data_IF_776441240634
#
_entry.id   IF_776441240634
#
_cell.length_a   1.000
_cell.length_b   1.000
_cell.length_c   1.000
_cell.angle_alpha   90.00
_cell.angle_beta   90.00
_cell.angle_gamma   90.00
#
_symmetry.space_group_name_H-M   'P 1'
#
loop_
_entity.id
_entity.type
_entity.pdbx_description
1 polymer ?
#
# COMPACT_ATOMS: atom_id res chain seq x y z
N UNK A 1 -2.11 64.55 8.09
CA UNK A 1 -3.08 63.57 8.21
C UNK A 1 -2.82 62.94 7.74
N UNK A 2 -2.68 61.83 9.18
CA UNK A 2 -2.06 59.77 9.45
C UNK A 2 -3.57 59.65 8.94
N UNK A 3 -3.39 58.46 7.54
CA UNK A 3 -4.15 57.80 7.53
C UNK A 3 -3.97 56.64 8.54
N UNK A 4 -4.96 56.10 9.41
CA UNK A 4 -5.30 54.60 10.20
C UNK A 4 -5.54 54.06 9.22
N UNK A 5 -4.67 53.05 8.83
CA UNK A 5 -4.83 51.34 8.58
C UNK A 5 -5.62 50.97 9.64
N UNK A 6 -6.60 50.21 9.58
CA UNK A 6 -7.35 49.48 10.24
C UNK A 6 -6.74 48.02 10.05
N UNK A 7 -6.34 47.13 10.94
CA UNK A 7 -5.59 45.97 10.68
C UNK A 7 -7.03 45.04 11.36
N UNK A 8 -7.82 44.52 10.78
CA UNK A 8 -8.64 43.99 10.65
C UNK A 8 -9.75 43.00 9.27
N UNK A 9 -8.54 42.56 8.86
CA UNK A 9 -9.40 41.20 8.38
C UNK A 9 -8.04 39.52 8.33
N UNK A 10 -8.45 39.26 9.66
CA UNK A 10 -7.71 38.20 10.00
C UNK A 10 -8.54 37.61 8.80
N UNK A 11 -8.58 36.96 7.84
CA UNK A 11 -8.91 35.56 7.41
C UNK A 11 -9.34 34.54 8.30
N UNK A 12 -10.61 34.70 9.01
CA UNK A 12 -11.35 33.55 9.64
C UNK A 12 -11.92 32.06 8.81
N UNK A 13 -10.38 31.38 8.86
CA UNK A 13 -10.50 30.04 8.03
C UNK A 13 -11.71 29.35 8.44
N UNK A 14 -12.93 29.24 7.90
CA UNK A 14 -14.21 28.83 8.03
C UNK A 14 -13.88 27.54 8.48
N UNK A 15 -14.43 26.82 9.82
CA UNK A 15 -14.03 25.74 10.33
C UNK A 15 -14.93 24.80 9.80
N UNK A 16 -14.81 23.87 8.69
CA UNK A 16 -15.11 22.83 8.23
C UNK A 16 -14.85 21.43 9.05
N UNK A 17 -15.97 21.05 9.35
CA UNK A 17 -15.54 19.87 9.65
C UNK A 17 -14.71 18.98 9.15
N UNK A 18 -14.06 18.35 9.89
CA UNK A 18 -12.77 16.98 9.04
C UNK A 18 -14.09 15.70 8.33
N UNK A 19 -15.01 15.52 8.88
CA UNK A 19 -15.99 14.35 8.27
C UNK A 19 -16.24 14.87 6.67
N UNK A 20 -16.57 16.52 6.28
CA UNK A 20 -17.01 16.52 5.28
C UNK A 20 -15.59 17.28 4.41
N UNK A 21 -14.23 17.46 4.74
CA UNK A 21 -12.89 17.77 4.32
C UNK A 21 -12.42 16.05 4.49
N UNK A 22 -12.85 15.28 3.70
CA UNK A 22 -12.03 13.65 3.60
C UNK A 22 -11.22 13.75 2.26
N UNK A 23 -9.80 13.05 3.16
CA UNK A 23 -8.36 13.17 2.13
C UNK A 23 -9.00 11.60 0.76
N UNK A 24 -8.33 12.72 -0.32
CA UNK A 24 -8.39 11.72 -1.61
C UNK A 24 -7.40 10.82 -1.80
N UNK A 25 -6.28 10.93 -1.37
CA UNK A 25 -5.01 10.32 -1.15
C UNK A 25 -4.64 10.11 0.26
N UNK A 26 -3.59 9.14 0.57
CA UNK A 26 -3.02 8.96 1.95
C UNK A 26 -1.92 10.46 1.94
N UNK A 27 -2.08 11.05 2.95
CA UNK A 27 -0.99 12.04 3.51
C UNK A 27 0.21 12.05 3.94
N UNK A 28 0.78 10.33 3.58
CA UNK A 28 2.22 10.44 4.11
C UNK A 28 2.81 9.95 2.34
N UNK A 29 4.39 10.34 2.60
CA UNK A 29 4.68 10.50 1.35
C UNK A 29 5.03 8.92 0.46
N UNK A 30 5.22 7.83 1.50
CA UNK A 30 5.23 6.66 1.57
C UNK A 30 4.40 5.36 2.34
N UNK A 31 2.94 4.60 1.84
CA UNK A 31 2.64 4.29 2.96
C UNK A 31 2.75 2.92 3.02
N UNK A 32 3.42 2.36 2.31
CA UNK A 32 3.67 0.46 2.59
C UNK A 32 5.30 1.01 1.58
N UNK A 33 6.22 0.12 2.04
CA UNK A 33 7.49 0.08 1.02
C UNK A 33 7.54 -1.74 0.63
N UNK A 34 8.52 -1.82 -0.18
CA UNK A 34 8.04 -3.16 -0.46
C UNK A 34 9.57 -3.67 -1.42
N UNK A 35 10.09 -4.84 -0.88
CA UNK A 35 11.00 -5.56 -1.71
C UNK A 35 10.94 -6.46 -3.01
N UNK A 36 11.05 -5.95 -4.11
CA UNK A 36 11.26 -7.41 -4.95
C UNK A 36 12.09 -8.07 -5.22
N UNK A 37 12.44 -9.15 -5.05
CA UNK A 37 13.68 -10.09 -5.51
C UNK A 37 13.13 -11.09 -6.51
N UNK A 38 13.88 -10.62 -7.41
CA UNK A 38 14.10 -11.24 -8.99
C UNK A 38 14.75 -12.74 -8.54
N UNK A 39 14.53 -13.58 -9.49
CA UNK A 39 15.63 -14.87 -9.45
C UNK A 39 16.98 -14.74 -9.97
N UNK A 40 17.69 -15.86 -9.61
CA UNK A 40 19.20 -15.72 -9.24
C UNK A 40 19.07 -17.30 -10.04
N UNK A 41 19.81 -17.26 -10.77
CA UNK A 41 20.43 -19.05 -11.08
C UNK A 41 21.57 -19.32 -11.75
N UNK A 42 22.41 -17.56 -11.52
CA UNK A 42 23.83 -17.22 -11.72
C UNK A 42 24.36 -17.65 -13.30
N UNK A 43 23.43 -17.66 -14.36
CA UNK A 43 23.92 -17.75 -15.54
C UNK A 43 25.04 -17.22 -16.29
N UNK A 44 25.36 -15.82 -16.12
CA UNK A 44 25.83 -15.06 -16.70
C UNK A 44 25.83 -13.59 -16.17
N UNK A 45 27.29 -13.28 -16.32
CA UNK A 45 28.06 -11.56 -16.31
C UNK A 45 27.89 -11.31 -17.37
N UNK A 46 27.66 -9.68 -17.47
CA UNK A 46 28.16 -8.90 -18.48
C UNK A 46 28.13 -7.18 -17.97
N UNK A 47 28.00 -5.96 -18.85
CA UNK A 47 28.40 -4.67 -18.29
C UNK A 47 26.95 -4.14 -18.20
N UNK A 48 25.99 -4.37 -18.88
CA UNK A 48 24.45 -4.03 -18.10
C UNK A 48 23.61 -4.91 -19.06
N UNK A 49 22.47 -4.30 -17.99
CA UNK A 49 20.98 -4.99 -18.49
C UNK A 49 19.76 -4.09 -18.41
N UNK A 50 19.00 -3.46 -19.63
CA UNK A 50 18.38 -2.80 -20.53
C UNK A 50 16.57 -3.76 -20.09
N UNK A 51 15.49 -3.26 -18.95
CA UNK A 51 14.11 -3.97 -18.57
C UNK A 51 13.13 -3.28 -18.55
N UNK A 52 12.11 -3.44 -18.42
CA UNK A 52 10.68 -2.54 -18.32
C UNK A 52 10.23 -3.05 -16.77
N UNK A 53 9.93 -1.93 -16.35
CA UNK A 53 9.60 -1.40 -15.26
C UNK A 53 7.98 -1.32 -14.84
N UNK A 54 6.79 -1.50 -14.52
CA UNK A 54 5.21 -1.28 -14.80
C UNK A 54 4.53 -1.59 -12.77
N UNK A 55 3.81 -0.71 -13.06
CA UNK A 55 2.95 -0.32 -12.30
C UNK A 55 1.68 -0.63 -13.04
N UNK A 56 1.36 -1.83 -11.85
CA UNK A 56 -0.02 -2.71 -12.76
C UNK A 56 -0.95 -1.78 -12.62
N UNK A 57 -1.67 -1.82 -13.80
CA UNK A 57 -3.11 -0.97 -14.28
C UNK A 57 -4.71 -2.14 -13.36
N UNK A 58 -5.35 -1.63 -13.57
CA UNK A 58 -7.20 -1.96 -12.79
C UNK A 58 -6.79 -3.52 -13.58
N UNK A 59 -6.61 -3.23 -15.11
CA UNK A 59 -6.58 -4.45 -15.81
C UNK A 59 -5.79 -5.45 -15.84
N UNK A 60 -4.79 -5.59 -14.85
CA UNK A 60 -3.69 -6.56 -14.34
C UNK A 60 -4.21 -6.83 -12.61
N UNK A 61 -5.27 -6.52 -12.34
CA UNK A 61 -6.00 -6.79 -11.24
C UNK A 61 -5.40 -5.79 -9.94
N UNK A 62 -4.07 -4.42 -10.46
CA UNK A 62 -4.35 -3.58 -9.27
C UNK A 62 -4.78 -3.15 -8.25
N UNK A 63 -4.39 -3.09 -7.09
CA UNK A 63 -4.94 -2.81 -5.69
C UNK A 63 -5.36 -0.99 -6.18
N UNK A 64 -5.93 0.04 -5.27
CA UNK A 64 -6.05 1.40 -5.53
C UNK A 64 -4.86 2.32 -5.35
N UNK A 65 -4.05 1.60 -6.20
CA UNK A 65 -2.49 2.44 -5.97
C UNK A 65 -3.41 4.08 -6.61
N UNK A 66 -2.64 5.18 -6.42
CA UNK A 66 -2.46 6.42 -7.02
C UNK A 66 -1.23 6.87 -7.53
N UNK A 67 -0.07 6.10 -6.73
CA UNK A 67 1.68 6.08 -7.90
C UNK A 67 1.94 5.18 -6.94
N UNK A 68 3.18 4.38 -7.94
CA UNK A 68 4.77 3.80 -6.68
C UNK A 68 5.43 4.54 -7.39
N UNK A 69 6.59 4.53 -6.40
CA UNK A 69 7.70 5.05 -6.51
C UNK A 69 8.83 4.14 -6.29
N UNK A 70 9.75 4.02 -7.20
CA UNK A 70 10.73 3.03 -6.77
C UNK A 70 11.77 4.22 -6.34
N UNK A 71 12.89 3.36 -5.33
CA UNK A 71 13.58 3.95 -4.56
C UNK A 71 15.17 3.77 -4.77
N UNK A 72 14.96 2.63 -5.12
CA UNK A 72 16.51 1.98 -4.88
C UNK A 72 16.23 1.02 -5.75
N UNK A 73 17.55 0.18 -6.62
CA UNK A 73 17.83 -1.40 -7.24
C UNK A 73 18.61 -1.67 -6.53
N UNK A 74 18.71 -2.89 -6.41
CA UNK A 74 19.97 -3.70 -5.59
C UNK A 74 20.82 -4.62 -6.92
N UNK A 75 21.94 -4.55 -6.82
CA UNK A 75 22.51 -5.87 -8.10
C UNK A 75 23.74 -6.21 -7.62
N UNK A 76 24.37 -7.32 -8.06
CA UNK A 76 25.67 -7.62 -7.64
C UNK A 76 26.57 -8.33 -9.16
N UNK A 77 27.99 -8.17 -8.70
CA UNK A 77 28.89 -9.35 -10.00
C UNK A 77 30.03 -7.69 -9.37
N UNK A 78 31.15 -7.53 -10.50
CA UNK A 78 32.35 -6.94 -10.12
C UNK A 78 32.03 -5.44 -9.84
N UNK A 79 30.81 -5.11 -10.31
CA UNK A 79 30.36 -3.58 -10.47
C UNK A 79 31.23 -2.89 -10.91
N UNK A 80 32.38 -1.96 -10.44
CA UNK A 80 32.47 -0.85 -10.13
C UNK A 80 32.01 0.40 -10.70
N UNK A 81 32.26 1.32 -11.30
CA UNK A 81 31.70 2.52 -11.70
C UNK A 81 30.31 1.97 -12.22
N UNK A 82 29.06 2.34 -11.60
CA UNK A 82 28.04 1.48 -12.08
C UNK A 82 27.09 3.18 -12.05
N UNK A 83 25.66 3.03 -12.72
CA UNK A 83 25.14 4.14 -13.13
C UNK A 83 23.68 3.22 -13.82
N UNK A 84 22.58 4.41 -13.37
CA UNK A 84 21.15 3.77 -13.85
C UNK A 84 20.34 4.97 -14.32
N UNK A 85 20.13 4.33 -15.56
CA UNK A 85 19.25 5.74 -16.29
C UNK A 85 17.64 5.14 -16.71
N UNK A 86 16.59 6.15 -16.75
CA UNK A 86 15.54 5.57 -17.10
C UNK A 86 15.33 6.50 -18.41
N UNK A 87 14.04 5.48 -18.85
CA UNK A 87 13.15 6.54 -19.88
C UNK A 87 11.52 6.52 -19.69
N UNK A 88 10.70 7.00 -19.84
CA UNK A 88 9.02 6.56 -19.84
C UNK A 88 8.94 6.17 -20.95
N UNK A 89 7.84 5.34 -20.54
CA UNK A 89 7.64 3.95 -21.75
C UNK A 89 8.22 2.78 -21.14
N UNK A 90 9.11 2.80 -22.37
CA UNK A 90 9.57 1.37 -22.60
C UNK A 90 11.57 1.50 -23.20
N UNK A 91 12.21 0.60 -23.16
CA UNK A 91 13.77 0.79 -23.03
C UNK A 91 13.14 0.22 -24.58
N UNK A 92 12.72 0.01 -25.34
CA UNK A 92 12.67 -0.74 -26.58
C UNK A 92 12.80 0.36 -27.83
N UNK A 93 13.48 0.53 -28.62
CA UNK A 93 13.74 1.45 -29.85
C UNK A 93 14.22 2.86 -29.23
N UNK A 94 15.22 2.33 -27.67
CA UNK A 94 15.71 3.47 -27.30
C UNK A 94 17.10 3.27 -26.88
N UNK A 95 17.30 1.94 -26.90
CA UNK A 95 18.78 0.97 -26.55
C UNK A 95 20.26 1.70 -26.79
N UNK A 96 20.29 2.26 -28.12
CA UNK A 96 21.17 3.78 -28.64
C UNK A 96 21.22 5.18 -28.80
N UNK A 97 19.70 5.26 -28.16
CA UNK A 97 19.36 6.70 -28.08
C UNK A 97 19.90 7.05 -26.46
N UNK A 98 21.08 7.27 -26.14
CA UNK A 98 20.95 8.02 -24.51
C UNK A 98 20.31 9.74 -24.75
N UNK A 99 20.15 10.05 -25.99
CA UNK A 99 19.75 11.60 -25.42
C UNK A 99 17.93 11.44 -24.88
N UNK A 100 17.24 10.08 -24.87
CA UNK A 100 15.89 9.64 -24.29
C UNK A 100 16.11 9.18 -23.39
N UNK A 101 17.58 9.11 -22.25
CA UNK A 101 17.40 8.63 -20.87
C UNK A 101 17.65 9.79 -19.91
N UNK A 102 17.82 9.41 -18.66
CA UNK A 102 18.01 10.51 -17.89
C UNK A 102 18.59 9.50 -17.01
N UNK A 103 20.06 10.03 -16.68
CA UNK A 103 20.69 9.66 -15.41
C UNK A 103 20.09 9.76 -13.93
N UNK A 104 20.01 8.80 -13.35
CA UNK A 104 19.57 8.37 -11.75
C UNK A 104 20.49 8.17 -11.20
N UNK A 105 21.41 7.82 -11.44
CA UNK A 105 22.21 7.30 -10.24
C UNK A 105 24.09 7.02 -11.28
N UNK A 106 25.34 7.74 -10.56
CA UNK A 106 26.21 7.33 -10.63
C UNK A 106 27.20 7.35 -9.56
N UNK A 107 27.54 6.28 -9.35
CA UNK A 107 28.54 5.95 -8.55
C UNK A 107 29.47 4.86 -8.74
N UNK A 108 30.59 4.84 -7.32
CA UNK A 108 31.81 3.90 -7.66
C UNK A 108 31.21 2.44 -6.68
N UNK A 109 31.37 1.42 -6.96
CA UNK A 109 31.46 0.07 -6.48
C UNK A 109 32.50 -1.12 -6.02
N UNK A 110 32.57 -1.58 -4.69
CA UNK A 110 33.36 -2.55 -4.68
C UNK A 110 32.73 -4.15 -4.82
N UNK A 111 33.37 -4.55 -5.86
CA UNK A 111 33.12 -5.91 -6.13
C UNK A 111 31.82 -6.48 -5.21
N UNK A 112 31.01 -7.04 -5.66
CA UNK A 112 29.80 -7.72 -4.59
C UNK A 112 29.55 -9.10 -5.21
N UNK A 113 29.87 -10.39 -5.48
CA UNK A 113 29.27 -11.08 -6.13
C UNK A 113 28.39 -11.51 -5.11
N UNK A 114 28.08 -12.19 -4.21
CA UNK A 114 27.20 -12.83 -3.24
C UNK A 114 26.05 -12.14 -2.27
N UNK A 115 26.40 -10.79 -2.43
CA UNK A 115 25.36 -9.89 -2.03
C UNK A 115 24.67 -8.60 -3.01
N UNK A 116 23.41 -8.20 -2.99
CA UNK A 116 23.10 -7.27 -3.63
C UNK A 116 23.51 -5.80 -2.75
N UNK A 117 24.38 -4.73 -3.53
CA UNK A 117 24.69 -3.49 -3.55
C UNK A 117 23.48 -2.72 -3.87
N UNK A 118 22.82 -1.90 -2.58
CA UNK A 118 22.02 -0.88 -3.62
C UNK A 118 22.61 0.24 -4.76
N UNK A 119 21.89 0.76 -5.17
CA UNK A 119 22.05 1.49 -5.99
C UNK A 119 20.56 2.37 -5.65
N UNK A 120 21.04 3.63 -4.42
CA UNK A 120 19.99 4.41 -4.22
C UNK A 120 19.48 5.65 -5.25
N UNK A 121 18.89 5.74 -5.78
CA UNK A 121 18.54 6.87 -6.81
C UNK A 121 18.16 7.63 -6.11
N UNK A 122 18.97 9.03 -7.08
CA UNK A 122 19.01 10.34 -6.59
C UNK A 122 17.65 11.02 -7.10
N UNK A 123 17.24 10.42 -8.25
CA UNK A 123 15.55 10.93 -8.40
C UNK A 123 15.19 9.74 -8.69
N UNK A 124 13.65 9.29 -7.24
CA UNK A 124 13.47 8.32 -7.31
C UNK A 124 12.41 7.69 -8.77
N UNK A 125 11.96 6.88 -9.31
CA UNK A 125 10.74 7.23 -10.45
C UNK A 125 9.35 6.14 -10.52
N UNK A 126 8.80 7.79 -10.61
CA UNK A 126 7.29 7.82 -10.21
C UNK A 126 6.34 7.03 -11.11
N UNK A 127 5.14 6.46 -11.18
CA UNK A 127 4.85 5.60 -11.86
C UNK A 127 3.68 5.63 -11.53
N UNK A 128 2.26 6.08 -12.22
CA UNK A 128 0.74 5.56 -12.31
C UNK A 128 0.19 4.25 -12.52
N UNK A 129 -0.57 3.87 -11.99
CA UNK A 129 -0.78 2.95 -12.29
C UNK A 129 -1.31 2.36 -14.10
N UNK A 130 -1.01 1.29 -14.17
CA UNK A 130 -0.45 1.07 -15.78
C UNK A 130 0.73 1.57 -16.54
N UNK A 131 0.88 2.82 -16.26
CA UNK A 131 2.84 3.26 -16.58
C UNK A 131 3.60 2.53 -16.47
N UNK A 132 4.37 2.15 -17.56
CA UNK A 132 5.72 1.79 -17.40
C UNK A 132 7.10 2.67 -17.74
N UNK A 133 8.08 2.31 -17.42
CA UNK A 133 9.54 2.58 -17.70
C UNK A 133 10.56 1.91 -18.10
N UNK A 134 11.49 2.45 -18.91
CA UNK A 134 12.42 1.66 -19.19
C UNK A 134 13.95 1.90 -18.10
N UNK A 135 14.33 1.11 -17.89
CA UNK A 135 15.56 1.38 -17.05
C UNK A 135 17.06 0.48 -17.65
N UNK A 136 17.97 1.12 -16.86
CA UNK A 136 18.99 0.81 -17.59
C UNK A 136 20.43 0.42 -16.62
N UNK A 137 20.84 -0.47 -15.89
CA UNK A 137 21.93 -0.48 -15.09
C UNK A 137 22.71 -0.83 -16.03
N UNK A 138 23.69 0.01 -15.56
CA UNK A 138 25.36 0.10 -16.31
C UNK A 138 26.19 -0.17 -15.49
N UNK A 139 27.49 -0.81 -15.93
CA UNK A 139 28.57 -0.88 -15.50
C UNK A 139 29.81 -0.09 -16.48
N UNK A 140 30.75 0.49 -16.20
CA UNK A 140 31.75 1.03 -16.95
C UNK A 140 33.13 0.25 -16.61
N UNK A 141 33.02 -0.92 -16.01
CA UNK A 141 34.08 -2.07 -15.46
C UNK A 141 34.21 -2.22 -17.13
N UNK A 142 35.87 -2.72 -16.73
CA UNK A 142 36.46 -3.11 -17.73
C UNK A 142 36.02 -4.63 -18.31
N UNK A 143 35.71 -5.68 -19.15
CA UNK A 143 35.22 -7.01 -19.54
C UNK A 143 33.84 -7.04 -19.20
N UNK A 144 33.45 -8.60 -18.97
CA UNK A 144 31.74 -8.75 -18.72
C UNK A 144 31.47 -8.97 -17.47
N UNK A 145 32.69 -9.12 -16.27
CA UNK A 145 31.89 -9.40 -15.08
C UNK A 145 30.96 -8.54 -14.34
N UNK A 146 31.01 -7.75 -14.64
CA UNK A 146 30.41 -6.30 -13.64
C UNK A 146 28.43 -7.05 -13.40
N UNK A 147 27.65 -7.13 -14.06
CA UNK A 147 26.16 -7.64 -13.62
C UNK A 147 25.76 -8.92 -13.98
N UNK A 148 25.75 -9.20 -12.49
CA UNK A 148 24.47 -10.80 -12.74
C UNK A 148 23.16 -10.57 -13.53
N UNK A 149 23.12 -11.23 -14.38
CA UNK A 149 21.65 -11.19 -14.83
C UNK A 149 21.01 -12.72 -15.30
N UNK A 150 19.67 -13.13 -15.89
CA UNK A 150 19.66 -14.20 -15.79
C UNK A 150 19.15 -14.92 -17.30
N UNK A 151 18.81 -15.46 -17.84
CA UNK A 151 18.34 -16.19 -18.95
C UNK A 151 16.86 -15.82 -18.65
N UNK A 152 15.94 -15.45 -20.17
CA UNK A 152 14.50 -15.11 -20.00
C UNK A 152 14.06 -16.70 -20.04
N UNK A 153 12.89 -16.79 -18.73
CA UNK A 153 12.03 -18.28 -18.54
C UNK A 153 10.41 -17.56 -18.53
N UNK A 154 10.44 -17.06 -18.53
CA UNK A 154 9.17 -16.54 -18.46
C UNK A 154 8.73 -15.18 -19.41
N UNK A 155 7.55 -14.84 -19.70
CA UNK A 155 6.88 -13.57 -20.02
C UNK A 155 6.81 -12.33 -19.21
N UNK A 156 7.56 -12.77 -17.81
CA UNK A 156 6.98 -11.45 -16.73
C UNK A 156 8.53 -12.37 -15.83
N UNK A 157 9.17 -11.48 -15.62
CA UNK A 157 10.28 -11.82 -14.62
C UNK A 157 9.88 -11.74 -12.90
N UNK A 158 9.25 -11.04 -12.72
CA UNK A 158 9.07 -10.75 -11.46
C UNK A 158 7.28 -9.96 -11.14
N UNK A 159 6.34 -10.50 -10.86
CA UNK A 159 4.93 -9.75 -10.71
C UNK A 159 4.69 -9.95 -9.16
N UNK A 160 4.07 -8.73 -8.26
CA UNK A 160 3.14 -8.98 -7.22
C UNK A 160 1.98 -8.03 -7.14
N UNK A 161 1.43 -7.74 -5.97
CA UNK A 161 -0.23 -6.90 -6.27
C UNK A 161 0.39 -5.64 -7.03
N UNK A 162 1.89 -4.69 -6.85
CA UNK A 162 1.47 -3.71 -7.49
C UNK A 162 2.42 -3.09 -8.64
N UNK A 163 4.43 -3.74 -8.51
CA UNK A 163 5.32 -3.96 -9.28
C UNK A 163 5.05 -5.18 -10.28
N UNK A 164 5.46 -4.91 -11.63
CA UNK A 164 5.91 -5.81 -12.44
C UNK A 164 7.17 -5.59 -12.78
N UNK A 165 8.08 -6.73 -12.85
CA UNK A 165 9.06 -6.68 -13.54
C UNK A 165 9.41 -7.19 -15.06
N UNK A 166 9.24 -6.58 -16.22
CA UNK A 166 9.60 -7.57 -17.42
C UNK A 166 10.73 -7.96 -17.97
N UNK A 167 10.78 -9.12 -18.84
CA UNK A 167 12.66 -9.60 -19.22
C UNK A 167 12.88 -8.36 -20.33
N UNK A 168 14.02 -8.39 -20.39
CA UNK A 168 15.61 -6.98 -20.90
C UNK A 168 16.44 -7.44 -21.55
N UNK A 169 16.60 -7.07 -22.36
CA UNK A 169 18.33 -7.49 -22.84
C UNK A 169 19.54 -6.97 -21.74
N UNK A 170 20.91 -7.89 -21.86
CA UNK A 170 21.92 -7.16 -21.64
C UNK A 170 23.01 -6.59 -22.64
N UNK A 171 23.38 -5.85 -21.95
CA UNK A 171 24.45 -5.12 -23.01
C UNK A 171 26.09 -5.54 -22.56
N UNK A 172 26.50 -5.70 -23.58
CA UNK A 172 28.08 -6.24 -23.99
C UNK A 172 29.19 -5.25 -23.66
N UNK A 173 28.85 -4.64 -23.95
CA UNK A 173 29.55 -2.35 -24.21
C UNK A 173 29.86 -2.65 -23.03
N UNK A 174 31.29 -2.04 -22.31
CA UNK A 174 31.79 -1.82 -21.23
C UNK A 174 31.41 0.40 -21.40
N UNK A 175 31.18 0.89 -22.72
CA UNK A 175 30.51 1.92 -22.95
C UNK A 175 29.16 1.97 -22.91
N UNK A 176 28.59 3.00 -22.19
CA UNK A 176 27.06 3.26 -22.16
C UNK A 176 26.14 3.53 -23.21
N UNK A 177 25.06 2.78 -23.40
CA UNK A 177 24.60 3.07 -24.84
C UNK A 177 25.35 2.68 -26.22
N UNK A 178 26.68 1.83 -25.69
CA UNK A 178 27.74 1.55 -27.23
C UNK A 178 27.04 0.34 -28.23
N UNK A 179 27.58 0.51 -29.36
CA UNK A 179 27.16 -0.19 -30.75
C UNK A 179 27.80 -0.89 -30.78
N UNK A 180 28.49 -1.48 -30.25
CA UNK A 180 30.18 -2.40 -30.63
C UNK A 180 30.38 -2.78 -29.25
N UNK A 181 30.19 -4.38 -28.81
CA UNK A 181 30.77 -5.06 -27.81
C UNK A 181 32.21 -6.42 -28.97
N UNK A 182 32.87 -6.48 -27.78
CA UNK A 182 33.63 -8.02 -28.20
C UNK A 182 33.46 -8.66 -29.51
N UNK A 183 31.89 -9.20 -29.61
CA UNK A 183 31.76 -10.28 -30.88
C UNK A 183 30.47 -9.67 -31.56
N UNK A 184 30.30 -8.08 -32.23
CA UNK A 184 30.07 -7.46 -32.92
C UNK A 184 28.83 -6.64 -32.17
N UNK A 185 27.30 -7.37 -32.43
CA UNK A 185 26.53 -6.30 -31.81
C UNK A 185 26.34 -6.09 -30.23
N UNK A 186 26.09 -5.21 -29.62
CA UNK A 186 25.96 -5.17 -28.40
C UNK A 186 25.33 -5.97 -27.80
N UNK A 187 23.76 -6.06 -27.92
CA UNK A 187 22.76 -6.58 -27.68
C UNK A 187 22.39 -7.92 -27.52
N UNK A 188 22.33 -8.75 -26.16
CA UNK A 188 21.72 -10.17 -26.44
C UNK A 188 20.22 -10.10 -25.56
N UNK A 189 19.26 -10.46 -26.70
CA UNK A 189 18.09 -10.41 -25.90
C UNK A 189 17.30 -11.54 -25.25
N UNK A 190 16.22 -11.72 -24.74
CA UNK A 190 15.57 -12.81 -23.76
C UNK A 190 16.63 -12.74 -22.41
N UNK A 191 17.11 -11.63 -21.93
CA UNK A 191 17.26 -11.74 -20.66
C UNK A 191 15.86 -11.35 -19.39
N UNK A 192 17.16 -11.85 -18.40
CA UNK A 192 16.35 -10.83 -17.10
C UNK A 192 16.75 -10.17 -16.02
N UNK A 193 16.34 -9.33 -15.31
CA UNK A 193 16.69 -8.43 -14.37
C UNK A 193 17.16 -9.52 -13.09
N UNK A 194 18.28 -9.51 -12.44
CA UNK A 194 18.74 -10.01 -11.40
C UNK A 194 19.16 -9.40 -10.24
N UNK A 195 18.07 -9.48 -8.98
CA UNK A 195 18.34 -7.96 -8.33
C UNK A 195 17.36 -7.68 -7.11
N UNK A 196 17.25 -6.19 -6.54
CA UNK A 196 15.81 -6.40 -5.89
C UNK A 196 15.51 -5.21 -6.37
N UNK A 197 14.44 -4.88 -5.95
CA UNK A 197 13.53 -3.51 -6.83
C UNK A 197 13.03 -2.98 -5.34
N UNK A 198 13.66 -1.97 -4.72
CA UNK A 198 12.61 -1.17 -3.56
C UNK A 198 12.19 -0.33 -3.70
N UNK A 199 10.65 -0.40 -3.02
CA UNK A 199 9.70 0.74 -3.78
C UNK A 199 8.49 0.98 -2.78
N UNK A 200 7.98 2.45 -3.01
CA UNK A 200 6.95 2.47 -2.15
C UNK A 200 5.76 2.37 -3.10
N UNK A 201 4.62 2.78 -2.07
CA UNK A 201 3.44 2.76 -2.93
C UNK A 201 2.38 3.72 -1.95
N UNK A 202 1.54 4.51 -2.79
CA UNK A 202 0.59 5.76 -2.02
C UNK A 202 -0.48 5.24 -3.03
N UNK A 203 -1.20 4.60 -2.13
CA UNK A 203 -3.08 4.17 -1.82
C UNK A 203 -4.03 5.53 -1.88
N UNK A 204 -5.07 5.92 -3.19
CA UNK A 204 -6.14 6.16 -3.00
C UNK A 204 -6.82 5.90 -2.14
N UNK A 205 -7.71 6.98 -1.40
CA UNK A 205 -8.38 6.42 -0.25
C UNK A 205 -10.04 6.74 -0.44
N UNK A 206 -11.10 6.06 -0.39
CA UNK A 206 -12.31 5.76 -0.72
C UNK A 206 -12.76 7.22 -0.15
N UNK A 207 -13.75 7.12 -1.33
CA UNK A 207 -14.35 8.20 -1.28
C UNK A 207 -15.91 8.04 -2.17
N UNK A 208 -17.09 8.49 -1.79
CA UNK A 208 -18.40 7.97 -2.68
C UNK A 208 -18.86 8.77 -3.89
N UNK A 209 -17.91 8.32 -4.61
CA UNK A 209 -17.67 8.53 -6.04
C UNK A 209 -17.40 7.65 -6.83
N UNK A 210 -18.86 7.51 -7.76
CA UNK A 210 -18.79 6.44 -8.64
C UNK A 210 -17.38 6.34 -9.29
N UNK A 211 -16.25 6.66 -10.09
CA UNK A 211 -15.02 6.25 -10.20
C UNK A 211 -14.16 5.61 -9.30
N UNK A 212 -13.90 6.36 -8.20
CA UNK A 212 -13.41 6.40 -7.00
C UNK A 212 -13.65 4.41 -6.71
N UNK A 213 -14.87 4.57 -6.52
CA UNK A 213 -15.88 3.27 -6.20
C UNK A 213 -15.16 1.95 -6.83
N UNK A 214 -15.44 2.63 -8.11
CA UNK A 214 -15.32 1.10 -8.84
C UNK A 214 -13.66 0.84 -8.98
N UNK A 215 -12.63 1.24 -8.35
CA UNK A 215 -11.06 1.15 -8.36
C UNK A 215 -11.21 0.18 -7.01
N UNK A 216 -11.74 -0.06 -6.10
CA UNK A 216 -11.76 -0.71 -5.04
C UNK A 216 -11.90 -2.13 -5.42
N UNK A 217 -11.40 -2.98 -4.68
CA UNK A 217 -11.71 -4.84 -5.13
C UNK A 217 -13.12 -5.16 -4.35
N UNK A 218 -13.53 -6.09 -5.30
CA UNK A 218 -15.60 -6.62 -5.11
C UNK A 218 -15.83 -6.40 -3.97
N UNK A 219 -14.49 -7.30 -2.43
CA UNK A 219 -15.19 -7.37 -1.28
C UNK A 219 -15.36 -6.21 -0.12
N UNK A 220 -14.59 -4.86 -1.00
CA UNK A 220 -14.71 -4.03 -0.32
C UNK A 220 -15.72 -2.89 -0.84
N UNK A 221 -16.29 -3.40 -1.84
CA UNK A 221 -17.39 -2.46 -2.42
C UNK A 221 -18.59 -2.97 -2.02
N UNK A 222 -18.71 -4.14 -1.67
CA UNK A 222 -19.96 -5.24 -1.46
C UNK A 222 -20.04 -4.24 0.18
N UNK A 223 -18.29 -4.69 1.21
CA UNK A 223 -18.52 -4.03 2.71
C UNK A 223 -19.18 -2.78 2.98
N UNK A 224 -18.69 -1.46 1.35
CA UNK A 224 -19.28 -0.28 1.69
C UNK A 224 -20.56 -0.35 1.50
N UNK A 225 -21.64 -1.03 0.33
CA UNK A 225 -22.68 -1.25 0.14
C UNK A 225 -23.43 -1.86 1.59
N UNK A 226 -22.84 -3.07 2.14
CA UNK A 226 -23.77 -3.78 3.49
C UNK A 226 -23.87 -2.60 4.28
N UNK A 227 -22.77 -1.96 4.51
CA UNK A 227 -22.83 -0.53 5.90
C UNK A 227 -23.64 0.64 5.25
N UNK A 228 -24.28 1.47 4.12
CA UNK A 228 -24.81 1.89 3.51
C UNK A 228 -26.30 1.56 3.41
N UNK A 229 -26.56 -0.22 3.32
CA UNK A 229 -27.88 -0.63 3.72
C UNK A 229 -28.28 -0.91 4.89
N UNK A 230 -27.18 -1.24 5.54
CA UNK A 230 -27.57 -1.16 7.58
C UNK A 230 -27.82 0.45 7.72
N UNK A 231 -27.54 1.16 7.37
CA UNK A 231 -27.60 2.31 7.77
C UNK A 231 -29.02 3.15 7.51
N UNK A 232 -29.60 2.20 6.57
CA UNK A 232 -31.28 2.41 6.31
C UNK A 232 -32.67 1.98 7.10
N UNK A 233 -31.88 0.62 7.81
CA UNK A 233 -32.87 0.06 8.98
C UNK A 233 -32.70 0.62 10.16
N UNK A 234 -34.05 1.00 10.64
CA UNK A 234 -34.32 1.20 11.86
C UNK A 234 -33.67 0.73 12.79
N UNK A 235 -33.64 -0.96 12.74
CA UNK A 235 -33.23 -2.07 13.23
C UNK A 235 -31.42 -2.08 13.56
N UNK A 236 -30.54 -1.18 12.97
CA UNK A 236 -29.54 -1.45 12.95
C UNK A 236 -28.73 -0.16 13.46
N UNK A 237 -28.14 -0.30 14.38
CA UNK A 237 -26.94 0.84 15.27
C UNK A 237 -26.60 1.65 14.50
N UNK A 238 -26.38 1.81 12.99
CA UNK A 238 -25.61 2.38 11.69
C UNK A 238 -26.97 3.14 11.44
N UNK A 239 -28.55 3.18 11.80
CA UNK A 239 -29.62 4.04 11.48
C UNK A 239 -29.16 5.65 12.02
N UNK A 240 -28.60 5.04 13.61
CA UNK A 240 -28.27 6.61 13.70
C UNK A 240 -27.10 7.70 13.39
N UNK A 241 -26.39 7.12 12.46
CA UNK A 241 -25.04 7.70 11.94
C UNK A 241 -25.68 8.25 10.40
N UNK A 242 -25.24 9.41 10.45
CA UNK A 242 -25.17 10.07 9.25
C UNK A 242 -24.33 9.36 8.36
N UNK A 243 -24.53 9.83 6.59
CA UNK A 243 -24.14 9.40 6.30
C UNK A 243 -22.41 9.71 6.19
N UNK A 244 -22.28 10.98 5.99
CA UNK A 244 -20.71 11.55 6.16
C UNK A 244 -20.12 11.01 6.39
N UNK A 245 -20.54 10.39 8.04
CA UNK A 245 -19.61 9.50 9.17
C UNK A 245 -19.20 8.19 8.67
N UNK A 246 -20.35 7.69 7.87
CA UNK A 246 -20.21 6.37 7.15
C UNK A 246 -19.03 6.41 6.33
N UNK A 247 -19.35 7.54 5.76
CA UNK A 247 -18.24 7.66 4.45
C UNK A 247 -17.04 7.99 4.88
N UNK A 248 -16.73 8.89 6.12
CA UNK A 248 -15.75 8.64 6.80
C UNK A 248 -14.84 7.32 7.45
N UNK A 249 -15.51 6.99 7.67
CA UNK A 249 -14.89 5.69 8.31
C UNK A 249 -14.45 4.52 7.07
N UNK A 250 -15.28 4.74 5.98
CA UNK A 250 -15.11 3.69 4.87
C UNK A 250 -14.06 4.76 4.56
N UNK A 251 -13.26 5.76 3.98
CA UNK A 251 -12.67 6.17 3.68
C UNK A 251 -11.33 6.31 4.66
N UNK A 252 -11.24 5.79 6.04
CA UNK A 252 -10.22 5.66 6.84
C UNK A 252 -9.56 3.85 6.73
N UNK A 253 -10.67 3.33 6.09
CA UNK A 253 -10.53 1.68 5.66
C UNK A 253 -9.54 1.10 4.56
N UNK A 254 -8.94 0.58 5.09
CA UNK A 254 -7.87 -0.01 3.92
C UNK A 254 -8.56 -0.75 2.89
N UNK A 255 -8.06 -0.66 1.49
CA UNK A 255 -8.65 -1.25 0.47
C UNK A 255 -8.94 -3.03 0.95
N UNK A 256 -8.10 -2.97 1.56
CA UNK A 256 -8.00 -5.07 1.63
C UNK A 256 -8.76 -5.37 3.06
N UNK A 257 -9.33 -4.73 4.41
CA UNK A 257 -9.64 -5.13 5.39
C UNK A 257 -10.98 -5.89 5.19
N UNK A 258 -11.58 -5.93 4.20
CA UNK A 258 -12.74 -6.99 3.97
C UNK A 258 -12.74 -8.03 3.33
N UNK A 259 -11.47 -8.11 2.80
CA UNK A 259 -10.90 -9.36 1.74
C UNK A 259 -10.63 -10.74 2.71
N UNK A 260 -11.17 -12.03 2.60
CA UNK A 260 -11.24 -12.77 3.10
C UNK A 260 -10.11 -13.76 2.92
N UNK A 261 -9.29 -13.28 1.96
CA UNK A 261 -7.89 -14.25 1.68
C UNK A 261 -6.92 -14.70 3.02
N UNK A 262 -7.23 -15.70 3.33
CA UNK A 262 -6.29 -16.61 3.76
C UNK A 262 -4.58 -15.73 3.40
N UNK A 263 -3.79 -15.12 4.68
CA UNK A 263 -2.90 -14.70 3.87
C UNK A 263 -1.98 -15.55 3.42
N UNK A 264 -1.95 -15.88 1.97
CA UNK A 264 -1.13 -16.75 1.78
C UNK A 264 0.30 -16.24 1.84
N UNK A 265 0.67 -16.72 2.68
CA UNK A 265 2.57 -16.08 3.62
C UNK A 265 3.16 -16.61 2.24
N UNK A 266 3.80 -16.07 1.48
CA UNK A 266 4.46 -15.80 0.58
C UNK A 266 5.72 -15.74 1.28
N UNK A 267 6.38 -16.81 0.97
CA UNK A 267 7.33 -17.49 2.08
C UNK A 267 9.09 -16.77 1.46
N UNK A 268 8.95 -15.28 1.35
CA UNK A 268 10.16 -15.03 1.59
C UNK A 268 10.71 -14.85 3.20
N UNK A 269 11.94 -16.23 2.89
CA UNK A 269 12.38 -16.41 4.55
C UNK A 269 13.48 -15.16 4.42
N UNK A 270 13.34 -14.36 5.51
CA UNK A 270 14.17 -13.59 6.34
C UNK A 270 13.91 -12.89 7.06
N UNK A 271 12.31 -13.10 8.15
CA UNK A 271 12.52 -12.14 9.09
C UNK A 271 12.81 -12.72 10.38
N UNK A 272 13.85 -12.00 11.60
CA UNK A 272 14.04 -12.80 12.71
C UNK A 272 12.80 -12.39 13.73
N UNK A 273 12.12 -12.71 14.70
CA UNK A 273 10.87 -13.27 15.45
C UNK A 273 10.46 -12.18 15.81
N UNK A 274 9.92 -11.18 15.89
CA UNK A 274 9.49 -10.46 17.28
C UNK A 274 8.02 -11.35 17.60
N UNK A 275 8.42 -10.87 18.82
CA UNK A 275 7.40 -11.72 19.91
C UNK A 275 6.27 -11.96 19.83
N UNK A 276 5.65 -13.13 20.10
CA UNK A 276 4.67 -13.91 21.11
C UNK A 276 3.32 -12.88 20.77
N UNK A 277 2.63 -12.71 19.78
CA UNK A 277 0.80 -12.29 20.44
C UNK A 277 -0.07 -13.98 19.71
N UNK A 278 -0.79 -14.03 20.46
CA UNK A 278 -1.74 -15.27 20.42
C UNK A 278 -2.19 -16.32 19.39
N UNK A 279 -1.55 -17.07 19.72
CA UNK A 279 -2.35 -18.55 19.09
C UNK A 279 -4.08 -19.02 20.03
N UNK A 280 -4.71 -18.26 19.02
CA UNK A 280 -6.36 -18.11 19.92
C UNK A 280 -7.48 -17.65 18.84
N UNK A 281 -6.79 -17.86 17.34
CA UNK A 281 -8.32 -17.57 16.73
C UNK A 281 -8.13 -18.15 15.36
N UNK A 282 -8.03 -19.48 15.61
CA UNK A 282 -7.95 -20.41 14.43
C UNK A 282 -8.91 -21.42 14.63
N UNK A 283 -9.37 -21.95 15.69
CA UNK A 283 -10.27 -22.79 15.84
C UNK A 283 -12.14 -22.12 16.30
N UNK A 284 -12.44 -21.31 15.66
CA UNK A 284 -13.75 -20.32 15.71
C UNK A 284 -13.90 -20.05 14.59
N UNK A 285 -13.39 -19.98 13.38
CA UNK A 285 -13.59 -19.39 12.11
C UNK A 285 -14.21 -20.49 11.22
N UNK A 286 -13.55 -21.84 11.53
CA UNK A 286 -13.99 -23.04 10.93
C UNK A 286 -15.59 -23.60 10.78
N UNK A 287 -16.22 -23.23 12.42
CA UNK A 287 -16.99 -23.36 12.73
C UNK A 287 -18.48 -22.32 11.75
N UNK A 288 -18.23 -21.44 11.52
CA UNK A 288 -18.92 -19.53 10.77
C UNK A 288 -18.79 -19.58 9.59
N UNK A 289 -18.56 -20.64 8.74
CA UNK A 289 -18.45 -21.04 7.39
C UNK A 289 -19.64 -21.42 7.08
N UNK A 290 -21.01 -21.67 7.66
CA UNK A 290 -21.80 -22.59 7.21
C UNK A 290 -23.37 -21.50 7.46
N UNK A 291 -23.32 -20.37 7.82
CA UNK A 291 -24.37 -19.58 7.73
C UNK A 291 -24.63 -18.82 7.27
N UNK A 292 -25.30 -18.24 5.99
CA UNK A 292 -25.50 -17.37 5.35
C UNK A 292 -25.91 -15.44 5.77
N UNK A 293 -25.01 -14.73 5.71
CA UNK A 293 -25.63 -13.92 5.01
C UNK A 293 -26.37 -12.51 6.15
N UNK A 294 -26.65 -12.92 7.09
CA UNK A 294 -27.47 -12.08 7.88
C UNK A 294 -27.12 -11.77 9.41
N UNK A 295 -26.13 -13.16 10.18
CA UNK A 295 -25.81 -13.15 10.99
C UNK A 295 -24.08 -12.53 11.27
N UNK A 296 -23.72 -12.27 10.29
CA UNK A 296 -22.12 -11.76 10.61
C UNK A 296 -21.95 -10.43 10.94
N UNK A 297 -23.06 -9.29 10.60
CA UNK A 297 -22.92 -7.55 10.64
C UNK A 297 -22.90 -7.75 12.27
N UNK A 298 -23.80 -8.68 13.31
CA UNK A 298 -23.92 -8.33 14.73
C UNK A 298 -22.57 -9.44 15.08
N UNK A 299 -22.07 -10.48 15.06
CA UNK A 299 -20.60 -10.56 15.50
C UNK A 299 -19.45 -10.14 15.07
N UNK A 300 -19.72 -9.37 14.60
CA UNK A 300 -18.52 -8.75 14.21
C UNK A 300 -18.15 -7.33 14.77
N UNK A 301 -19.71 -6.55 14.68
CA UNK A 301 -19.20 -4.85 14.84
C UNK A 301 -18.43 -4.88 16.44
N UNK A 302 -18.74 -5.37 17.84
CA UNK A 302 -18.30 -5.50 18.56
C UNK A 302 -16.72 -5.08 18.71
N UNK A 303 -15.99 -5.85 17.84
CA UNK A 303 -14.30 -6.13 17.38
C UNK A 303 -14.21 -5.17 16.65
N UNK A 304 -14.85 -4.60 15.67
CA UNK A 304 -14.75 -3.34 14.63
C UNK A 304 -15.15 -2.16 15.42
N UNK A 305 -16.03 -1.74 15.95
CA UNK A 305 -16.15 -0.85 17.02
C UNK A 305 -14.90 -0.47 17.77
N UNK A 306 -14.67 -1.63 18.81
CA UNK A 306 -13.63 -1.74 19.50
C UNK A 306 -12.38 -1.02 18.87
N UNK A 307 -11.91 -1.24 18.29
CA UNK A 307 -10.87 -1.09 17.27
C UNK A 307 -10.94 0.40 16.69
N UNK A 308 -12.03 0.93 15.96
CA UNK A 308 -12.44 2.14 16.24
C UNK A 308 -12.36 2.59 16.99
N UNK A 309 -13.34 2.85 18.40
CA UNK A 309 -12.73 3.22 19.40
C UNK A 309 -11.48 3.37 20.10
N UNK A 310 -10.46 2.64 19.83
CA UNK A 310 -9.09 2.62 20.54
C UNK A 310 -8.39 3.90 19.09
N UNK A 311 -8.38 3.38 18.51
CA UNK A 311 -8.01 4.41 17.62
C UNK A 311 -8.24 6.12 17.28
N UNK A 312 -9.69 6.16 17.64
CA UNK A 312 -9.84 7.50 18.16
C UNK A 312 -9.53 8.34 19.22
N UNK A 313 -9.37 7.52 20.46
CA UNK A 313 -8.82 7.94 21.84
C UNK A 313 -7.41 7.66 21.92
N UNK A 314 -6.64 7.24 21.42
CA UNK A 314 -5.15 6.83 20.37
C UNK A 314 -4.88 8.56 19.88
N UNK A 315 -5.65 8.95 18.92
CA UNK A 315 -5.45 10.37 17.76
C UNK A 315 -5.67 11.38 19.02
N UNK A 316 -6.78 11.27 20.02
CA UNK A 316 -6.87 12.37 21.48
C UNK A 316 -5.86 12.51 21.93
N UNK A 317 -5.48 11.18 22.48
CA UNK A 317 -4.57 11.97 23.42
C UNK A 317 -2.91 12.18 22.98
N UNK A 318 -2.96 12.16 21.27
CA UNK A 318 -1.84 12.73 20.87
C UNK A 318 -1.81 14.50 20.63
N UNK A 319 -2.49 15.08 21.10
CA UNK A 319 -2.83 16.74 21.44
C UNK A 319 -2.94 17.04 22.52
N UNK A 320 -2.06 17.56 23.22
CA UNK A 320 -2.08 18.38 24.90
C UNK A 320 -2.20 19.65 24.34
N UNK A 321 -3.68 20.01 24.77
CA UNK A 321 -4.29 21.51 24.66
C UNK A 321 -5.30 21.85 24.74
N UNK A 322 -6.81 20.88 25.50
CA UNK A 322 -7.28 21.42 25.18
C UNK A 322 -8.33 20.81 26.32
N UNK A 323 -8.38 21.29 27.30
CA UNK A 323 -9.15 20.72 29.04
C UNK A 323 -10.76 21.07 28.38
N UNK A 324 -11.71 20.24 28.71
CA UNK A 324 -12.80 20.34 28.59
C UNK A 324 -13.89 21.69 29.00
N UNK A 325 -14.31 22.55 29.17
CA UNK A 325 -15.33 23.56 29.88
C UNK A 325 -16.15 22.94 31.11
N UNK A 326 -16.18 23.36 31.78
CA UNK A 326 -16.92 22.28 33.33
C UNK A 326 -18.47 22.48 33.43
N UNK A 327 -19.16 23.35 31.97
CA UNK A 327 -20.03 23.13 31.86
C UNK A 327 -21.69 22.08 31.27
N UNK A 328 -20.93 20.87 31.30
CA UNK A 328 -21.38 19.68 30.58
C UNK A 328 -21.52 18.36 31.76
N UNK A 329 -20.97 18.84 33.06
CA UNK A 329 -21.82 18.18 34.32
C UNK A 329 -23.11 17.79 34.98
N UNK A 330 -23.50 19.08 34.80
CA UNK A 330 -24.84 19.48 35.67
C UNK A 330 -25.89 18.81 34.54
N UNK A 331 -26.04 18.45 33.68
CA UNK A 331 -27.09 18.00 32.47
C UNK A 331 -27.64 16.44 32.69
N UNK A 332 -26.51 15.89 33.83
CA UNK A 332 -27.03 14.42 33.27
C UNK A 332 -27.55 13.98 34.78
N UNK A 333 -27.91 14.80 36.32
CA UNK A 333 -28.12 14.79 37.43
C UNK A 333 -29.91 15.20 37.29
N UNK A 334 -30.25 15.63 35.97
CA UNK A 334 -32.05 15.95 36.49
C UNK A 334 -33.07 14.88 35.05
N UNK A 335 -32.60 13.89 35.02
CA UNK A 335 -33.77 13.16 34.07
C UNK A 335 -33.66 11.65 35.12
N UNK A 336 -33.47 11.39 36.29
CA UNK A 336 -34.26 10.45 36.75
C UNK A 336 -35.24 11.01 38.30
N UNK A 337 -37.09 11.23 37.78
CA UNK A 337 -37.93 11.04 38.58
C UNK A 337 -39.09 10.71 37.63
N UNK A 338 -39.06 10.23 37.54
CA UNK A 338 -40.59 9.67 36.90
C UNK A 338 -41.06 7.90 36.59
N UNK A 339 -40.96 6.95 37.13
CA UNK A 339 -41.75 5.89 37.08
C UNK A 339 -42.46 5.40 38.37
N UNK A 340 -43.67 5.15 38.13
CA UNK A 340 -44.78 4.44 39.07
C UNK A 340 -44.02 3.16 39.31
N UNK A 341 -44.18 2.58 40.84
CA UNK A 341 -44.34 0.91 40.96
C UNK A 341 -45.59 0.00 41.07
N UNK A 342 -46.23 -0.60 39.64
CA UNK A 342 -47.00 -1.71 40.18
C UNK A 342 -46.41 -2.85 38.93
N UNK A 343 -45.34 -3.62 39.32
CA UNK A 343 -45.88 -5.12 38.57
C UNK A 343 -44.95 -5.74 39.08
N UNK A 344 -44.78 -6.05 40.68
CA UNK A 344 -44.17 -7.57 40.95
C UNK A 344 -44.84 -8.44 41.59
N UNK A 345 -44.47 -9.77 41.42
CA UNK A 345 -45.43 -10.81 41.82
C UNK A 345 -46.43 -11.25 40.89
N UNK A 346 -45.99 -12.02 39.80
CA UNK A 346 -46.16 -13.44 40.21
C UNK A 346 -44.96 -14.48 39.30
N UNK A 347 -45.19 -15.64 40.30
CA UNK A 347 -44.35 -16.87 40.15
C UNK A 347 -42.79 -17.28 40.26
N UNK A 348 -42.70 -17.64 41.24
CA UNK A 348 -42.01 -18.60 42.05
C UNK A 348 -41.46 -20.24 41.70
N UNK A 349 -40.20 -20.21 41.32
CA UNK A 349 -39.76 -21.11 41.96
C UNK A 349 -39.43 -22.40 40.72
N UNK A 350 -38.18 -22.94 40.35
CA UNK A 350 -37.29 -24.27 40.39
C UNK A 350 -37.38 -25.38 39.95
N UNK A 351 -36.59 -26.00 39.28
CA UNK A 351 -35.02 -26.26 39.87
C UNK A 351 -33.96 -26.86 38.57
N UNK A 352 -33.44 -26.98 39.15
CA UNK A 352 -31.91 -27.22 39.08
C UNK A 352 -31.97 -28.74 38.38
N UNK A 353 -30.68 -28.81 37.37
CA UNK A 353 -30.22 -30.19 36.54
C UNK A 353 -30.34 -30.88 35.78
N UNK A 354 -29.73 -31.32 34.38
CA UNK A 354 -28.32 -32.15 34.72
C UNK A 354 -27.80 -31.87 33.25
N UNK A 355 -26.52 -32.58 33.06
CA UNK A 355 -25.49 -32.40 31.85
C UNK A 355 -25.54 -33.22 30.70
N UNK A 356 -25.25 -31.85 29.07
CA UNK A 356 -24.63 -32.83 28.62
C UNK A 356 -23.43 -31.77 27.61
#
# INVERSE_FOLDING_TARGET
MFLYQNPSESEEEEYVPAVLRRPKVANHTIHESFTADTRDHEDHTFCGVMFDIQCKGQEDGAVPVEFMLITCLAVRGDLGPMTVWTTPGSYKKKEHAKEKWECIYDAEHTPSRQNYQPLDLVSPIRLQPGESCGVYVHSTLPGDDALVYDNQRASVTHEDAVLKVLPGQAHLSNRPFGRHGMWGFPWRERREFVGRVSYGVNYILWNPVANVHQRFPPAFKEAAWLLLLCARKPESPLYWLHDEVLYYILNMCKYDWFSTHTRLRTTSRHERPLRKWSQASSDTWAALSTLKGLALAQLTWPLVAAKARSLILEQMEARPGMALPASAENDLQRNHVGMSPSAQADMLELPSQCPW
#
